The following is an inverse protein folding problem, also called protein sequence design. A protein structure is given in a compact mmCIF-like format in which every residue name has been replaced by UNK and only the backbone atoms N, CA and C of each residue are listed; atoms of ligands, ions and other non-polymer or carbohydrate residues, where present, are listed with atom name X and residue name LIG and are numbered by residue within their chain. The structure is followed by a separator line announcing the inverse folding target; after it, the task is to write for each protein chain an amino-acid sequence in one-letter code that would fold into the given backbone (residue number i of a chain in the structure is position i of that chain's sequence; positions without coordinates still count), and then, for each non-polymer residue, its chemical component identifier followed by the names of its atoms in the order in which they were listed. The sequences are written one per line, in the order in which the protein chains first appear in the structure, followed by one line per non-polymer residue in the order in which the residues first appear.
data_IF_530898789328
#
_entry.id   IF_530898789328
#
_cell.length_a   1.000
_cell.length_b   1.000
_cell.length_c   1.000
_cell.angle_alpha   90.00
_cell.angle_beta   90.00
_cell.angle_gamma   90.00
#
_symmetry.space_group_name_H-M   'P 1'
#
loop_
_entity.id
_entity.type
_entity.pdbx_description
1 polymer ?
#
# COMPACT_ATOMS: atom_id res chain seq x y z
N UNK A 1 20.23 7.61 9.14
CA UNK A 1 19.32 8.32 9.87
C UNK A 1 18.29 8.69 8.08
N UNK A 2 17.02 7.76 8.17
CA UNK A 2 16.46 7.75 6.79
C UNK A 2 16.16 8.76 6.00
N UNK A 3 16.34 8.78 4.75
CA UNK A 3 15.73 10.30 3.73
C UNK A 3 14.72 10.96 4.49
N UNK A 4 14.66 12.19 4.84
CA UNK A 4 13.74 12.77 5.67
C UNK A 4 12.42 12.77 4.84
N UNK A 5 12.11 13.06 3.67
CA UNK A 5 11.58 12.52 2.34
C UNK A 5 11.57 12.09 0.81
N UNK A 6 10.80 11.16 0.93
CA UNK A 6 10.74 10.52 -0.51
C UNK A 6 10.69 11.85 -1.51
N UNK A 7 11.97 11.93 -2.35
CA UNK A 7 11.87 13.21 -3.29
C UNK A 7 10.64 12.46 -4.60
N UNK A 8 9.93 13.88 -5.09
CA UNK A 8 8.89 13.97 -6.02
C UNK A 8 9.72 13.29 -7.19
N UNK A 9 10.05 11.92 -7.34
CA UNK A 9 11.09 11.56 -8.46
C UNK A 9 9.94 11.49 -9.89
N UNK A 10 10.65 12.45 -10.72
CA UNK A 10 9.89 12.67 -12.15
C UNK A 10 10.60 11.45 -12.77
N UNK A 11 9.82 10.43 -12.92
CA UNK A 11 10.45 9.16 -13.63
C UNK A 11 10.13 9.31 -15.11
N UNK A 12 10.79 9.79 -16.33
CA UNK A 12 10.18 9.84 -17.60
C UNK A 12 10.88 8.62 -18.19
N UNK A 13 9.89 7.53 -17.80
CA UNK A 13 10.00 6.23 -18.52
C UNK A 13 9.63 5.70 -19.89
N UNK A 14 10.31 7.22 -20.77
CA UNK A 14 9.41 7.26 -21.98
C UNK A 14 7.73 7.77 -22.38
N UNK A 15 7.26 7.03 -23.13
CA UNK A 15 5.84 6.97 -23.45
C UNK A 15 4.95 6.97 -22.51
N UNK A 16 4.84 7.05 -21.57
CA UNK A 16 4.22 7.73 -20.58
C UNK A 16 4.89 8.58 -19.19
N UNK A 17 4.01 9.86 -18.97
CA UNK A 17 3.87 10.47 -17.80
C UNK A 17 3.04 9.66 -16.99
N UNK A 18 3.88 9.23 -15.95
CA UNK A 18 3.58 8.64 -14.65
C UNK A 18 3.87 9.28 -13.49
N UNK A 19 3.10 9.89 -12.20
CA UNK A 19 3.43 10.27 -11.10
C UNK A 19 2.30 10.17 -9.68
N UNK A 20 3.75 9.51 -9.10
CA UNK A 20 3.08 9.20 -7.51
C UNK A 20 2.11 10.09 -7.40
N UNK A 21 0.97 9.65 -6.98
CA UNK A 21 -0.12 11.10 -6.68
C UNK A 21 0.06 11.28 -5.20
N UNK A 22 -0.17 12.27 -4.62
CA UNK A 22 -0.37 12.50 -3.12
C UNK A 22 -0.93 11.53 -2.35
N UNK A 23 -1.32 10.51 -2.81
CA UNK A 23 -2.27 9.36 -1.62
C UNK A 23 -1.15 8.50 -2.14
N UNK A 24 -0.38 8.18 -2.67
CA UNK A 24 1.24 7.10 -3.10
C UNK A 24 2.36 7.62 -2.42
N UNK A 25 2.89 8.66 -2.36
CA UNK A 25 3.49 9.66 -1.80
C UNK A 25 3.22 9.48 -0.26
N UNK A 26 1.93 10.05 0.03
CA UNK A 26 2.06 9.92 1.80
C UNK A 26 1.82 8.40 1.93
N UNK A 27 1.74 7.46 1.28
CA UNK A 27 1.93 5.73 1.77
C UNK A 27 3.32 5.59 1.83
N UNK A 28 3.73 5.85 0.87
CA UNK A 28 5.30 5.56 0.64
C UNK A 28 6.52 6.21 2.00
N UNK A 29 5.84 7.34 2.44
CA UNK A 29 6.15 7.75 3.87
C UNK A 29 5.63 8.03 5.13
N UNK A 30 4.71 6.53 5.30
CA UNK A 30 3.72 5.96 6.31
C UNK A 30 3.48 6.69 6.57
N UNK A 31 3.06 8.20 5.76
CA UNK A 31 2.00 9.24 6.27
C UNK A 31 0.31 8.79 6.62
N UNK A 32 0.40 7.62 7.09
CA UNK A 32 -1.32 7.00 7.60
C UNK A 32 -2.16 8.53 7.78
N UNK A 33 -2.22 9.39 8.74
CA UNK A 33 -3.62 10.03 8.73
C UNK A 33 -3.63 11.21 7.70
N UNK A 34 -2.79 11.51 6.67
CA UNK A 34 -2.40 12.02 5.28
C UNK A 34 -3.31 11.03 4.46
N UNK A 35 -2.91 9.86 4.20
CA UNK A 35 -3.52 8.73 3.38
C UNK A 35 -5.42 8.83 3.82
N UNK A 36 -5.41 8.89 4.85
CA UNK A 36 -6.81 9.03 5.90
C UNK A 36 -7.76 10.12 4.49
N UNK A 37 -6.85 11.66 5.05
CA UNK A 37 -7.49 12.47 4.80
C UNK A 37 -8.00 12.31 3.37
N UNK A 38 -6.99 12.01 2.53
CA UNK A 38 -7.29 11.89 0.88
C UNK A 38 -8.43 11.16 0.47
N UNK A 39 -8.39 9.93 1.30
CA UNK A 39 -9.15 9.02 0.68
C UNK A 39 -10.35 9.45 1.38
N UNK A 40 -10.75 10.10 2.20
CA UNK A 40 -12.11 10.48 2.50
C UNK A 40 -12.61 11.79 1.90
N UNK A 41 -11.66 12.58 1.28
CA UNK A 41 -11.76 13.59 -0.02
C UNK A 41 -12.65 12.54 -1.41
N UNK A 42 -12.07 11.64 -1.61
CA UNK A 42 -12.13 10.56 -2.54
C UNK A 42 -11.95 9.54 -2.44
N UNK A 43 -12.75 8.48 -2.26
CA UNK A 43 -12.66 7.09 -2.34
C UNK A 43 -11.87 6.30 -3.19
N UNK A 44 -12.29 6.73 -4.40
CA UNK A 44 -11.53 5.91 -5.90
C UNK A 44 -9.96 5.99 -5.83
N UNK A 45 -9.46 7.22 -4.95
CA UNK A 45 -7.77 7.08 -4.16
C UNK A 45 -7.32 5.57 -4.13
N UNK A 46 -8.40 4.92 -3.27
CA UNK A 46 -8.33 3.39 -3.12
C UNK A 46 -8.00 2.67 -4.02
N UNK A 47 -8.65 2.56 -5.29
CA UNK A 47 -8.25 1.82 -6.41
C UNK A 47 -6.64 2.22 -6.73
N UNK A 48 -6.37 3.50 -6.79
CA UNK A 48 -4.99 4.07 -6.76
C UNK A 48 -4.10 3.43 -6.07
N UNK A 49 -4.09 3.19 -4.63
CA UNK A 49 -3.09 3.13 -3.62
C UNK A 49 -3.14 1.19 -3.74
N UNK A 50 -3.93 0.67 -4.06
CA UNK A 50 -4.37 -1.16 -4.34
C UNK A 50 -3.58 -1.20 -5.86
N UNK A 51 -3.48 -0.38 -6.96
CA UNK A 51 -3.32 -1.39 -8.08
C UNK A 51 -1.50 -1.94 -7.88
N UNK A 52 -1.87 -3.23 -7.80
CA UNK A 52 -0.47 -3.61 -8.26
C UNK A 52 0.48 -3.29 -9.34
N UNK A 53 -0.28 -2.95 -10.24
CA UNK A 53 0.45 -2.52 -11.42
C UNK A 53 1.77 -1.37 -11.37
N UNK A 54 0.82 -0.52 -10.43
CA UNK A 54 1.28 1.02 -9.90
C UNK A 54 1.86 0.55 -8.94
N UNK A 55 1.52 0.30 -8.21
CA UNK A 55 2.74 -0.45 -6.97
C UNK A 55 4.05 -1.01 -7.49
N UNK A 56 4.38 -1.84 -8.69
CA UNK A 56 4.98 -2.46 -9.02
C UNK A 56 5.97 -1.37 -10.00
N UNK A 57 5.39 -0.32 -10.58
CA UNK A 57 6.30 0.71 -11.42
C UNK A 57 6.52 1.69 -9.85
N UNK A 58 5.98 1.97 -9.14
CA UNK A 58 6.30 2.29 -7.77
C UNK A 58 7.94 1.98 -7.45
N UNK A 59 8.07 0.47 -6.90
CA UNK A 59 9.12 -0.37 -6.48
C UNK A 59 10.67 0.01 -7.65
N UNK A 60 10.11 -0.23 -8.95
CA UNK A 60 11.29 0.20 -9.90
C UNK A 60 11.73 1.56 -9.56
N UNK A 61 11.13 2.62 -9.33
CA UNK A 61 11.94 3.44 -9.29
C UNK A 61 12.70 3.67 -7.77
N UNK A 62 12.17 3.03 -6.81
CA UNK A 62 13.01 2.84 -5.22
C UNK A 62 13.92 1.85 -5.07
N UNK A 63 13.57 0.41 -5.99
CA UNK A 63 14.51 -0.60 -5.76
C UNK A 63 16.22 -0.96 -5.67
N UNK A 64 16.05 0.76 -6.35
CA UNK A 64 18.16 0.99 -6.90
C UNK A 64 19.37 1.53 -5.79
N UNK A 65 18.37 2.00 -4.65
CA UNK A 65 18.77 2.74 -3.55
C UNK A 65 18.45 2.29 -2.08
N UNK A 66 19.56 1.28 -1.31
CA UNK A 66 19.43 1.20 -0.11
C UNK A 66 18.91 2.36 0.47
N UNK A 67 18.91 3.53 0.37
CA UNK A 67 17.90 5.13 1.43
C UNK A 67 16.12 4.78 1.38
N UNK A 68 16.12 3.52 0.06
CA UNK A 68 13.89 3.49 0.25
C UNK A 68 13.98 2.26 0.50
N UNK A 69 14.94 1.24 1.45
CA UNK A 69 14.92 0.00 2.06
C UNK A 69 13.16 0.05 3.10
N UNK A 70 12.79 1.19 3.56
CA UNK A 70 12.03 1.45 4.84
C UNK A 70 10.88 1.59 4.13
N UNK A 71 10.48 2.13 2.63
CA UNK A 71 9.09 2.35 2.02
C UNK A 71 8.32 1.04 1.69
N UNK A 72 8.74 -0.32 1.58
CA UNK A 72 7.66 -1.25 1.98
C UNK A 72 7.40 -1.28 3.26
N UNK A 73 7.91 -0.91 4.29
CA UNK A 73 7.81 -1.32 5.80
C UNK A 73 6.65 0.03 5.65
N UNK A 74 7.16 1.22 5.49
CA UNK A 74 5.92 2.52 5.70
C UNK A 74 4.47 2.08 5.18
N UNK A 75 4.69 1.73 3.59
CA UNK A 75 3.25 1.17 3.05
C UNK A 75 2.60 -0.38 3.78
N UNK A 76 3.27 -1.07 4.61
CA UNK A 76 2.46 -1.75 5.15
C UNK A 76 2.09 -1.12 6.19
N UNK A 77 2.77 -0.41 7.20
CA UNK A 77 2.19 0.28 8.26
C UNK A 77 0.82 1.00 8.03
N UNK A 78 0.95 1.61 6.71
CA UNK A 78 0.11 2.49 6.18
C UNK A 78 -1.61 1.23 5.80
N UNK A 79 -1.27 0.53 5.51
CA UNK A 79 -1.94 -1.12 5.13
C UNK A 79 -2.88 -1.24 6.40
N UNK A 80 -1.65 -1.80 7.32
CA UNK A 80 -2.19 -1.94 8.49
C UNK A 80 -3.20 -1.08 9.26
N UNK A 81 -2.71 -0.08 9.82
CA UNK A 81 -3.60 0.85 9.66
C UNK A 81 -5.33 0.95 9.69
N UNK A 82 -5.20 1.39 8.29
CA UNK A 82 -6.16 0.99 6.84
C UNK A 82 -7.47 -0.58 7.48
N UNK A 83 -6.09 -1.86 7.40
CA UNK A 83 -7.65 -2.68 8.23
C UNK A 83 -7.94 -2.41 9.43
N UNK A 84 -7.57 -1.61 10.27
CA UNK A 84 -7.60 -1.73 11.87
C UNK A 84 -8.79 -1.03 11.96
N UNK A 85 -9.22 0.57 10.72
CA UNK A 85 -9.67 1.18 10.87
C UNK A 85 -11.21 0.63 10.29
N UNK A 86 -11.03 -0.18 9.16
CA UNK A 86 -12.19 -1.18 8.43
C UNK A 86 -12.77 -1.99 9.48
N UNK A 87 -12.29 -2.62 10.14
CA UNK A 87 -12.68 -3.26 11.25
C UNK A 87 -13.90 -3.30 12.24
N UNK A 88 -15.18 -3.77 11.64
CA UNK A 88 -16.13 -3.75 12.31
C UNK A 88 -16.48 -4.55 13.33
N UNK A 89 -17.28 -4.00 14.57
CA UNK A 89 -17.49 -4.85 15.48
C UNK A 89 -18.19 -6.18 14.79
N UNK A 90 -18.39 -6.45 14.54
CA UNK A 90 -18.83 -8.23 14.21
C UNK A 90 -17.78 -8.82 13.47
N UNK A 91 -16.40 -8.55 13.81
CA UNK A 91 -15.31 -9.32 12.81
C UNK A 91 -14.87 -9.22 11.53
N UNK A 92 -15.65 -8.49 10.90
CA UNK A 92 -15.75 -8.05 9.36
C UNK A 92 -14.94 -7.11 9.11
N UNK A 93 -14.16 -7.08 7.88
CA UNK A 93 -13.28 -5.99 7.33
C UNK A 93 -13.79 -5.70 5.80
N UNK A 94 -14.09 -4.54 5.96
CA UNK A 94 -14.39 -3.79 4.59
C UNK A 94 -13.67 -4.08 3.53
N UNK A 95 -12.21 -3.58 3.89
CA UNK A 95 -11.58 -3.93 2.55
C UNK A 95 -11.13 -5.14 2.19
N UNK A 96 -11.05 -6.43 3.46
CA UNK A 96 -11.07 -7.50 2.50
C UNK A 96 -12.16 -7.71 1.74
N UNK A 97 -13.49 -7.47 2.36
CA UNK A 97 -14.51 -7.55 1.25
C UNK A 97 -14.80 -7.21 -0.14
N UNK A 98 -14.21 -5.89 0.30
CA UNK A 98 -14.30 -5.08 -1.12
C UNK A 98 -12.93 -5.78 -2.19
N UNK A 99 -12.68 -6.59 -1.91
CA UNK A 99 -11.24 -7.33 -2.88
C UNK A 99 -9.77 -6.52 -2.53
N UNK A 100 -9.63 -5.60 -1.70
CA UNK A 100 -8.34 -5.12 -1.24
C UNK A 100 -7.66 -6.34 -0.48
N UNK A 101 -7.77 -6.92 -0.37
CA UNK A 101 -7.24 -8.61 0.67
C UNK A 101 -5.85 -9.04 -0.48
N UNK A 102 -6.33 -8.90 -1.57
CA UNK A 102 -4.22 -9.02 -2.30
C UNK A 102 -3.94 -8.13 -2.08
N UNK A 103 -3.95 -6.91 -2.24
CA UNK A 103 -3.25 -5.77 -1.91
C UNK A 103 -2.58 -5.31 -0.58
N UNK A 104 -3.53 -5.65 0.53
CA UNK A 104 -2.83 -5.54 1.82
C UNK A 104 -1.69 -7.35 2.03
N UNK A 105 -2.22 -7.97 1.74
CA UNK A 105 -0.97 -9.56 1.50
C UNK A 105 -0.03 -8.98 0.56
N UNK A 106 0.39 -8.33 -0.18
CA UNK A 106 1.08 -8.01 -1.10
C UNK A 106 1.89 -7.03 -0.66
N UNK A 107 1.30 -6.38 -0.05
CA UNK A 107 2.32 -5.12 0.93
C UNK A 107 2.41 -5.44 2.10
N UNK A 108 2.20 -6.19 2.97
CA UNK A 108 2.78 -7.28 4.20
C UNK A 108 4.09 -7.96 3.74
N UNK A 109 3.80 -8.91 2.73
CA UNK A 109 4.81 -10.10 1.71
C UNK A 109 6.07 -9.01 1.71
N UNK A 110 5.95 -7.77 0.64
CA UNK A 110 7.09 -6.67 0.34
C UNK A 110 7.84 -6.30 1.18
N UNK A 111 7.38 -6.38 2.35
CA UNK A 111 7.93 -5.05 3.92
C UNK A 111 8.21 -6.96 4.44
N UNK A 112 8.03 -8.00 3.95
CA UNK A 112 8.58 -8.76 5.33
C UNK A 112 8.04 -8.90 6.56
N UNK A 113 6.91 -8.14 6.91
CA UNK A 113 6.20 -8.01 7.73
C UNK A 113 5.19 -9.96 7.95
N UNK A 114 5.88 -10.56 8.50
CA UNK A 114 5.19 -11.80 8.95
C UNK A 114 3.67 -11.86 9.70
N UNK A 115 4.23 -10.63 10.84
CA UNK A 115 3.54 -10.95 11.70
C UNK A 115 1.99 -10.78 10.88
N UNK A 116 2.18 -9.36 10.22
CA UNK A 116 0.63 -8.97 9.34
C UNK A 116 0.57 -9.53 8.24
N UNK A 117 1.35 -10.93 7.75
CA UNK A 117 0.72 -11.67 6.86
C UNK A 117 0.06 -12.95 7.56
N UNK A 118 0.51 -13.40 8.87
CA UNK A 118 -0.19 -14.02 9.57
C UNK A 118 -1.41 -13.49 9.70
N UNK A 119 -1.50 -12.63 10.24
CA UNK A 119 -3.16 -12.20 10.54
C UNK A 119 -3.68 -12.06 9.27
N UNK A 120 -3.53 -11.75 8.37
CA UNK A 120 -4.16 -11.45 7.22
C UNK A 120 -5.00 -13.25 7.17
N UNK A 121 -3.70 -13.68 6.76
CA UNK A 121 -4.10 -15.36 5.99
C UNK A 121 -5.26 -16.12 7.58
N UNK A 122 -5.27 -15.94 8.72
CA UNK A 122 -6.08 -16.09 9.96
C UNK A 122 -7.33 -15.37 9.76
N UNK A 123 -7.45 -14.38 9.06
CA UNK A 123 -8.71 -14.00 8.47
C UNK A 123 -9.31 -14.44 7.47
N UNK A 124 -8.69 -14.73 6.30
CA UNK A 124 -9.00 -15.63 4.99
C UNK A 124 -7.54 -15.93 4.23
N UNK A 125 -7.70 -17.45 4.63
CA UNK A 125 -6.85 -17.80 3.85
C UNK A 125 -6.41 -17.51 2.70
N UNK A 126 -7.61 -17.62 1.70
CA UNK A 126 -7.78 -17.86 0.42
C UNK A 126 -7.08 -16.32 -0.59
N UNK A 127 -6.25 -15.36 0.60
CA UNK A 127 -5.78 -14.48 0.20
C UNK A 127 -4.94 -14.35 -1.04
N UNK A 128 -3.93 -15.53 -0.42
CA UNK A 128 -2.82 -16.47 -0.71
C UNK A 128 -2.65 -16.83 -2.30
N UNK A 129 -3.98 -16.70 -2.41
CA UNK A 129 -4.41 -16.90 -4.17
C UNK A 129 -4.26 -15.88 -5.36
N UNK A 130 -4.02 -14.41 -4.63
CA UNK A 130 -3.96 -13.20 -5.40
C UNK A 130 -5.51 -12.79 -5.55
N UNK A 131 -6.47 -13.15 -4.81
CA UNK A 131 -7.99 -12.67 -5.30
C UNK A 131 -7.80 -11.17 -5.06
N UNK A 132 -8.60 -10.05 -6.00
CA UNK A 132 -8.83 -9.25 -6.09
C UNK A 132 -7.75 -7.69 -6.84
N UNK A 133 -6.99 -8.31 -7.66
CA UNK A 133 -5.81 -7.41 -8.24
C UNK A 133 -7.02 -6.63 -9.37
N UNK A 134 -7.16 -5.49 -9.20
CA UNK A 134 -6.90 -4.62 -9.99
C UNK A 134 -6.02 -3.46 -10.37
#
# INVERSE_FOLDING_TARGET
MPPTYFPLRWESTGDQWWFASPTDWAAANGHYDLVRELLHLDTNLLIKLSSLRRIRRLESVWDDEEQFDDVSKCRSHVAQKLLQECQTKKGHNSLIRAGYGGWLLYTAASAGDVIFVTELLDKDPLLVFGVGEY
#
